data_IF_605655750618
#
_entry.id   IF_605655750618
#
_cell.length_a   1.000
_cell.length_b   1.000
_cell.length_c   1.000
_cell.angle_alpha   90.00
_cell.angle_beta   90.00
_cell.angle_gamma   90.00
#
_symmetry.space_group_name_H-M   'P 1'
#
loop_
_entity.id
_entity.type
_entity.pdbx_description
1 polymer ?
#
# COMPACT_ATOMS: atom_id res chain seq x y z
N UNK A 1 36.16 -2.07 -38.21
CA UNK A 1 36.22 -2.48 -36.49
C UNK A 1 36.96 -1.13 -35.53
N UNK A 2 35.55 -1.48 -34.45
CA UNK A 2 36.56 -0.54 -33.11
C UNK A 2 38.06 -1.37 -32.65
N UNK A 3 38.81 -0.02 -32.10
CA UNK A 3 40.20 -0.76 -31.45
C UNK A 3 39.14 -1.46 -30.06
N UNK A 4 40.05 -1.69 -29.25
CA UNK A 4 40.30 -2.75 -28.14
C UNK A 4 39.79 -1.31 -27.10
N UNK A 5 40.75 -0.55 -27.55
CA UNK A 5 40.86 1.16 -26.72
C UNK A 5 39.24 1.69 -27.14
N UNK A 6 38.85 2.33 -27.99
CA UNK A 6 37.67 2.39 -28.32
C UNK A 6 36.70 1.63 -27.77
N UNK A 7 36.60 0.52 -27.76
CA UNK A 7 35.46 -0.59 -27.11
C UNK A 7 35.59 -0.53 -25.55
N UNK A 8 36.64 -0.12 -24.98
CA UNK A 8 36.86 0.01 -23.55
C UNK A 8 36.42 1.50 -23.12
N UNK A 9 36.36 2.48 -24.04
CA UNK A 9 35.92 3.95 -23.70
C UNK A 9 34.34 3.54 -23.82
N UNK A 10 33.95 3.23 -24.82
CA UNK A 10 32.52 3.18 -25.32
C UNK A 10 31.89 2.74 -24.13
N UNK A 11 31.92 1.55 -23.48
CA UNK A 11 31.87 0.69 -22.36
C UNK A 11 31.27 1.08 -21.33
N UNK A 12 32.80 1.86 -20.66
CA UNK A 12 32.95 2.38 -19.49
C UNK A 12 32.33 3.90 -19.29
N UNK A 13 32.23 4.48 -20.76
CA UNK A 13 31.76 5.40 -20.71
C UNK A 13 30.35 5.59 -20.68
N UNK A 14 29.53 4.68 -21.27
CA UNK A 14 28.23 4.76 -21.28
C UNK A 14 27.75 3.87 -19.99
N UNK A 15 28.66 2.80 -19.31
CA UNK A 15 28.21 2.61 -18.02
C UNK A 15 27.96 3.65 -16.81
N UNK A 16 29.14 4.49 -17.19
CA UNK A 16 29.31 5.74 -16.05
C UNK A 16 28.23 6.91 -16.34
N UNK A 17 27.88 7.05 -17.49
CA UNK A 17 26.56 7.92 -17.49
C UNK A 17 25.29 7.34 -17.17
N UNK A 18 25.24 5.90 -17.99
CA UNK A 18 24.10 5.35 -17.30
C UNK A 18 23.47 5.27 -15.77
N UNK A 19 24.89 4.80 -15.37
CA UNK A 19 24.77 4.75 -13.93
C UNK A 19 24.50 6.24 -12.67
N UNK A 20 24.92 7.33 -13.73
CA UNK A 20 25.06 8.87 -13.26
C UNK A 20 23.37 9.10 -12.82
N UNK A 21 22.80 8.65 -14.31
CA UNK A 21 21.29 9.23 -14.71
C UNK A 21 20.46 8.41 -13.67
N UNK A 22 21.12 7.53 -13.11
CA UNK A 22 19.48 6.40 -12.26
C UNK A 22 20.32 6.86 -11.24
N UNK A 23 21.43 7.18 -10.70
CA UNK A 23 21.53 7.54 -9.30
C UNK A 23 20.56 8.97 -9.20
N UNK A 24 21.28 9.87 -10.24
CA UNK A 24 20.13 11.23 -10.10
C UNK A 24 18.99 11.14 -10.45
N UNK A 25 18.20 10.05 -11.02
CA UNK A 25 16.95 9.75 -10.72
C UNK A 25 16.13 9.53 -9.80
N UNK A 26 16.67 8.13 -9.10
CA UNK A 26 16.72 7.74 -7.85
C UNK A 26 16.75 8.55 -6.56
N UNK A 27 17.58 9.13 -7.00
CA UNK A 27 18.01 10.72 -5.94
C UNK A 27 16.57 11.70 -5.61
N UNK A 28 16.53 12.05 -6.91
CA UNK A 28 14.76 12.69 -6.94
C UNK A 28 13.95 11.80 -6.92
N UNK A 29 13.60 10.78 -7.36
CA UNK A 29 12.30 10.32 -6.30
C UNK A 29 12.29 9.58 -5.06
N UNK A 30 13.38 9.31 -4.19
CA UNK A 30 13.44 9.44 -3.48
C UNK A 30 12.93 10.07 -1.86
N UNK A 31 13.93 11.41 -2.58
CA UNK A 31 13.58 12.81 -1.90
C UNK A 31 12.40 13.65 -2.05
N UNK A 32 11.95 13.51 -3.31
CA UNK A 32 10.64 14.37 -3.65
C UNK A 32 9.84 13.74 -4.05
N UNK A 33 9.82 12.78 -4.91
CA UNK A 33 8.48 12.34 -5.77
C UNK A 33 8.14 11.33 -4.69
N UNK A 34 8.96 10.60 -3.74
CA UNK A 34 8.10 9.77 -2.83
C UNK A 34 6.96 10.34 -1.88
N UNK A 35 8.15 11.03 -1.07
CA UNK A 35 7.19 11.52 0.18
C UNK A 35 6.33 12.52 -0.32
N UNK A 36 6.48 13.11 -1.53
CA UNK A 36 4.89 13.67 -1.67
C UNK A 36 3.83 12.98 -2.31
N UNK A 37 4.00 11.92 -3.06
CA UNK A 37 2.78 11.08 -2.92
C UNK A 37 2.85 10.47 -2.06
N UNK A 38 3.59 9.97 -1.29
CA UNK A 38 2.98 9.08 0.04
C UNK A 38 2.16 9.52 1.60
N UNK A 39 2.40 10.90 1.26
CA UNK A 39 2.07 12.03 2.29
C UNK A 39 3.01 11.42 3.35
N UNK A 40 4.23 11.58 3.33
CA UNK A 40 5.09 11.56 4.33
C UNK A 40 5.36 12.12 5.59
N UNK A 41 5.03 13.47 5.73
CA UNK A 41 4.61 14.31 6.74
C UNK A 41 3.22 13.94 7.67
N UNK A 42 2.35 12.61 7.00
CA UNK A 42 1.17 12.47 8.02
C UNK A 42 1.59 11.40 8.82
N UNK A 43 3.12 10.84 8.59
CA UNK A 43 3.50 9.25 9.06
C UNK A 43 3.49 9.66 10.55
N UNK A 44 1.90 9.48 11.59
CA UNK A 44 2.43 9.34 12.89
C UNK A 44 2.68 8.41 13.45
N UNK A 45 3.22 8.30 14.66
CA UNK A 45 3.38 7.52 15.73
C UNK A 45 2.44 6.21 15.42
N UNK A 46 1.19 6.51 15.53
CA UNK A 46 0.06 5.42 14.97
C UNK A 46 -0.06 4.71 14.17
N UNK A 47 -0.14 5.51 13.07
CA UNK A 47 0.51 5.18 11.63
C UNK A 47 1.83 3.87 11.27
N UNK A 48 2.72 4.18 12.23
CA UNK A 48 4.03 3.26 12.19
C UNK A 48 3.16 2.23 13.03
N UNK A 49 2.84 2.07 14.25
CA UNK A 49 2.03 1.02 15.18
C UNK A 49 0.97 0.32 14.31
N UNK A 50 0.05 0.92 13.62
CA UNK A 50 -0.57 0.35 12.76
C UNK A 50 -0.05 -0.49 11.35
N UNK A 51 0.89 -0.09 10.80
CA UNK A 51 1.44 -0.54 10.14
C UNK A 51 2.46 -2.03 10.97
N UNK A 52 2.85 -2.25 11.94
CA UNK A 52 3.41 -3.01 12.31
C UNK A 52 2.31 -4.05 12.91
N UNK A 53 1.32 -3.68 13.60
CA UNK A 53 0.03 -4.51 13.35
C UNK A 53 -0.23 -5.23 12.64
N UNK A 54 -0.39 -4.85 11.14
CA UNK A 54 -0.48 -5.24 9.80
C UNK A 54 0.54 -5.99 9.42
N UNK A 55 1.61 -5.95 9.76
CA UNK A 55 3.03 -6.75 9.54
C UNK A 55 2.96 -8.15 10.04
N UNK A 56 2.68 -7.83 11.24
CA UNK A 56 2.83 -9.02 12.16
C UNK A 56 1.73 -9.84 12.52
N UNK A 57 0.28 -9.32 12.21
CA UNK A 57 -0.91 -10.58 11.58
C UNK A 57 -0.38 -11.26 10.51
N UNK A 58 0.40 -10.83 9.44
CA UNK A 58 0.16 -11.37 8.30
C UNK A 58 -1.02 -11.07 7.19
N UNK A 59 -1.91 -9.93 7.83
CA UNK A 59 -2.90 -9.34 6.85
C UNK A 59 -2.84 -9.17 5.21
N UNK A 60 -1.11 -9.25 4.97
CA UNK A 60 -1.16 -9.79 3.59
C UNK A 60 -1.29 -10.63 2.80
N UNK A 61 -1.44 -11.92 3.96
CA UNK A 61 -1.66 -12.84 3.83
C UNK A 61 -2.91 -13.30 3.23
N UNK A 62 -3.80 -12.96 2.82
CA UNK A 62 -5.40 -12.59 3.00
C UNK A 62 -6.06 -11.22 2.03
N UNK A 63 -5.49 -10.07 2.47
CA UNK A 63 -5.72 -8.89 1.56
C UNK A 63 -4.69 -8.47 0.94
N UNK A 64 -4.91 -7.67 0.04
CA UNK A 64 -4.18 -6.13 -0.78
C UNK A 64 -4.31 -5.20 0.05
N UNK A 65 -2.85 -4.55 -0.22
CA UNK A 65 -2.98 -2.88 -0.34
C UNK A 65 -1.92 -2.25 -1.36
N UNK A 66 -2.44 -1.62 -2.51
CA UNK A 66 -1.65 -1.10 -3.30
C UNK A 66 -1.86 -1.86 -4.64
N UNK A 67 -2.61 -2.92 -4.61
CA UNK A 67 -2.55 -4.19 -5.32
C UNK A 67 -1.68 -4.86 -4.84
N UNK A 68 -0.61 -4.96 -3.52
CA UNK A 68 0.32 -6.04 -3.40
C UNK A 68 -0.48 -6.71 -2.25
N UNK A 69 0.21 -8.56 -2.50
CA UNK A 69 -0.81 -9.25 -1.44
C UNK A 69 -1.88 -10.32 -1.94
N UNK A 70 -2.61 -10.81 -1.16
CA UNK A 70 -3.51 -12.07 -1.34
C UNK A 70 -4.80 -11.63 -1.81
N UNK A 71 -5.65 -12.20 -2.70
CA UNK A 71 -6.75 -11.78 -3.59
C UNK A 71 -7.94 -12.62 -2.48
N UNK A 72 -7.80 -13.64 -1.41
CA UNK A 72 -8.77 -14.20 -0.63
C UNK A 72 -9.90 -13.11 0.12
N UNK A 73 -9.43 -11.71 0.41
CA UNK A 73 -9.84 -11.20 0.86
C UNK A 73 -10.43 -9.55 0.21
N UNK A 74 -10.83 -8.70 0.48
CA UNK A 74 -11.02 -7.57 -0.18
C UNK A 74 -9.77 -6.63 -0.19
N UNK A 75 -9.61 -5.59 -1.07
CA UNK A 75 -8.45 -4.82 -1.30
C UNK A 75 -8.74 -3.49 -0.44
N UNK A 76 -8.00 -3.10 0.19
CA UNK A 76 -7.77 -2.38 2.16
C UNK A 76 -7.53 -1.00 1.49
N UNK A 77 -6.55 -0.51 -0.15
CA UNK A 77 -6.37 0.34 -0.05
C UNK A 77 -7.28 1.72 0.32
N UNK A 78 -8.14 2.01 0.45
CA UNK A 78 -9.41 3.06 0.47
C UNK A 78 -10.20 2.57 1.15
N UNK A 79 -10.06 1.90 1.72
CA UNK A 79 -11.21 0.83 2.76
C UNK A 79 -11.55 1.66 4.23
N UNK A 80 -10.70 2.47 4.37
CA UNK A 80 -11.69 3.60 5.17
C UNK A 80 -12.66 4.59 4.54
N UNK A 81 -12.33 4.79 3.50
CA UNK A 81 -12.90 5.92 2.78
C UNK A 81 -14.37 5.14 2.16
N UNK A 82 -14.39 3.73 1.31
CA UNK A 82 -15.37 2.92 1.24
C UNK A 82 -16.28 2.39 2.44
N UNK A 83 -16.00 2.33 3.70
CA UNK A 83 -16.23 1.38 4.82
C UNK A 83 -16.55 2.52 5.92
N UNK A 84 -16.08 3.24 6.11
CA UNK A 84 -16.18 4.07 7.51
C UNK A 84 -14.80 3.39 8.46
N UNK A 85 -14.48 3.95 9.34
CA UNK A 85 -13.75 3.69 10.40
C UNK A 85 -14.83 2.90 11.66
N UNK A 86 -15.89 3.10 11.90
CA UNK A 86 -16.92 1.99 12.68
C UNK A 86 -17.16 0.60 12.59
N UNK A 87 -16.80 0.70 10.99
CA UNK A 87 -17.31 -0.50 10.46
C UNK A 87 -16.01 -1.62 10.74
N UNK A 88 -15.03 -0.97 10.12
CA UNK A 88 -13.65 -1.73 9.97
C UNK A 88 -13.41 -1.90 12.03
N UNK A 89 -13.49 -1.00 12.88
CA UNK A 89 -13.38 -1.14 14.08
C UNK A 89 -14.16 -2.39 14.66
N UNK A 90 -15.45 -2.50 14.17
CA UNK A 90 -16.19 -3.77 14.68
C UNK A 90 -15.70 -4.75 13.85
N UNK A 91 -15.05 -5.12 12.66
CA UNK A 91 -14.63 -6.00 12.53
C UNK A 91 -13.35 -6.33 13.12
N UNK A 92 -12.13 -5.88 13.20
CA UNK A 92 -10.85 -5.97 13.95
C UNK A 92 -10.84 -6.40 15.13
N UNK A 93 -12.44 -5.43 16.52
CA UNK A 93 -12.36 -5.90 17.60
C UNK A 93 -13.35 -7.43 17.89
N UNK A 94 -14.00 -8.11 16.46
CA UNK A 94 -14.34 -8.78 16.67
C UNK A 94 -13.98 -10.16 17.52
N UNK A 95 -14.64 -10.66 18.52
CA UNK A 95 -13.89 -12.09 19.25
C UNK A 95 -14.23 -13.33 18.24
N UNK A 96 -15.37 -13.37 17.28
CA UNK A 96 -15.90 -13.81 16.55
C UNK A 96 -15.66 -13.84 15.08
N UNK A 97 -15.22 -14.80 14.27
CA UNK A 97 -14.74 -15.29 12.76
C UNK A 97 -15.61 -14.22 11.65
N UNK A 98 -14.95 -13.38 10.96
CA UNK A 98 -15.96 -12.19 10.85
C UNK A 98 -16.20 -12.35 8.98
N UNK A 99 -16.97 -12.69 8.85
CA UNK A 99 -17.92 -13.49 7.53
C UNK A 99 -18.98 -12.81 7.05
N UNK A 100 -19.08 -11.62 6.85
CA UNK A 100 -20.88 -10.60 6.03
C UNK A 100 -20.52 -11.52 4.59
N UNK A 101 -19.62 -12.30 4.26
CA UNK A 101 -20.23 -12.63 2.37
C UNK A 101 -19.48 -13.97 2.06
N UNK A 102 -19.28 -15.30 3.24
CA UNK A 102 -19.39 -16.08 2.84
C UNK A 102 -17.76 -16.15 3.35
N UNK A 103 -17.02 -15.73 3.07
CA UNK A 103 -15.35 -15.96 3.72
C UNK A 103 -14.93 -15.39 4.85
N UNK A 104 -14.30 -15.64 5.55
CA UNK A 104 -14.39 -15.87 6.94
C UNK A 104 -13.02 -15.14 6.73
N UNK A 105 -12.64 -13.99 7.82
CA UNK A 105 -12.08 -13.50 8.64
C UNK A 105 -11.39 -13.85 9.57
N UNK A 106 -10.25 -13.99 9.77
CA UNK A 106 -9.80 -14.35 11.19
C UNK A 106 -10.06 -13.66 12.48
N UNK A 107 -11.03 -13.98 13.54
CA UNK A 107 -11.23 -12.96 14.85
C UNK A 107 -9.28 -12.60 15.67
N UNK A 108 -9.35 -11.61 15.51
CA UNK A 108 -8.20 -10.93 16.21
C UNK A 108 -8.50 -10.34 17.45
N UNK A 109 -9.27 -9.87 17.61
CA UNK A 109 -9.74 -9.43 18.82
C UNK A 109 -8.84 -8.73 19.45
N UNK A 110 -8.37 -7.37 18.71
CA UNK A 110 -7.90 -6.03 18.95
C UNK A 110 -8.52 -5.41 20.15
N UNK A 111 -7.78 -4.60 20.70
CA UNK A 111 -7.87 -4.13 21.43
C UNK A 111 -8.80 -2.79 20.49
N UNK A 112 -9.23 -1.44 21.43
CA UNK A 112 -9.94 -0.48 20.78
C UNK A 112 -8.66 0.60 19.91
N UNK A 113 -7.68 0.63 21.24
CA UNK A 113 -6.14 1.12 20.98
C UNK A 113 -5.43 0.47 19.54
N UNK A 114 -5.40 -0.59 19.45
CA UNK A 114 -4.66 -1.43 18.35
C UNK A 114 -6.04 -1.42 16.90
N UNK A 115 -6.86 -1.43 17.54
CA UNK A 115 -7.86 -1.05 16.15
C UNK A 115 -7.87 0.15 15.42
N UNK A 116 -7.98 1.35 16.44
CA UNK A 116 -7.12 2.92 16.20
C UNK A 116 -5.93 3.04 15.40
N UNK A 117 -4.91 1.94 15.22
CA UNK A 117 -3.79 2.38 14.83
C UNK A 117 -3.83 2.02 13.83
N UNK A 118 -4.12 0.45 13.49
CA UNK A 118 -4.88 0.41 12.16
C UNK A 118 -5.76 0.86 11.47
N UNK A 119 -6.49 1.40 11.74
CA UNK A 119 -7.34 2.45 10.94
C UNK A 119 -6.01 3.67 10.90
N UNK A 120 -6.06 4.40 11.50
CA UNK A 120 -4.83 5.17 10.79
C UNK A 120 -3.71 4.83 10.26
N UNK A 121 -3.33 3.65 10.12
CA UNK A 121 -2.56 3.38 9.13
C UNK A 121 -3.53 3.11 7.90
N UNK A 122 -4.62 2.39 7.50
CA UNK A 122 -5.41 1.74 6.27
C UNK A 122 -5.54 3.61 5.73
N UNK A 123 -6.19 4.63 6.94
CA UNK A 123 -6.00 5.63 6.66
C UNK A 123 -4.99 6.78 6.11
N UNK A 124 -3.50 6.35 6.26
CA UNK A 124 -2.53 6.88 5.70
C UNK A 124 -2.41 6.27 4.05
N UNK A 125 -2.77 4.75 4.26
CA UNK A 125 -2.41 4.58 3.03
C UNK A 125 -3.86 4.71 1.72
N UNK A 126 -4.71 4.99 2.42
CA UNK A 126 -5.81 5.55 1.68
C UNK A 126 -5.63 7.27 0.86
N UNK A 127 -4.80 7.39 1.60
CA UNK A 127 -4.48 9.03 1.06
C UNK A 127 -3.35 9.12 -0.13
N UNK A 128 -2.13 7.96 -0.11
CA UNK A 128 -1.33 8.17 -1.08
C UNK A 128 -2.46 8.33 -2.77
N UNK A 129 -1.10 9.26 -3.22
CA UNK A 129 -1.21 9.55 -4.72
C UNK A 129 -0.91 8.18 -5.64
N UNK A 130 -1.92 7.12 -5.87
CA UNK A 130 -2.05 6.07 -6.70
C UNK A 130 -1.87 6.11 -8.20
N UNK A 131 -2.07 7.68 -8.77
CA UNK A 131 -2.51 7.82 -10.13
C UNK A 131 -4.23 7.02 -10.34
N UNK A 132 -4.76 6.92 -9.66
CA UNK A 132 -6.20 6.29 -10.04
C UNK A 132 -6.35 5.24 -9.37
N UNK A 133 -5.69 4.53 -8.96
CA UNK A 133 -5.76 2.88 -8.57
C UNK A 133 -6.13 3.21 -6.93
N UNK A 134 -6.96 1.96 -6.78
CA UNK A 134 -7.72 0.77 -7.70
C UNK A 134 -8.81 1.63 -8.63
N UNK A 135 -8.75 1.03 -9.97
CA UNK A 135 -9.54 1.64 -11.24
C UNK A 135 -10.78 1.63 -10.91
N UNK A 136 -11.54 2.66 -11.34
CA UNK A 136 -12.87 2.90 -11.24
C UNK A 136 -13.61 1.53 -11.92
N UNK A 137 -14.48 0.27 -11.22
CA UNK A 137 -14.84 -0.32 -12.36
C UNK A 137 -15.55 0.33 -14.03
N UNK A 138 -15.55 -0.41 -15.33
CA UNK A 138 -15.94 0.52 -16.34
C UNK A 138 -17.50 0.16 -16.21
N UNK A 139 -18.28 -0.47 -15.49
CA UNK A 139 -19.74 -0.59 -15.48
C UNK A 139 -19.67 -0.32 -13.95
N UNK A 140 -19.92 0.80 -13.82
CA UNK A 140 -20.70 0.97 -12.81
C UNK A 140 -22.43 0.99 -12.22
N UNK A 141 -22.95 0.19 -13.52
CA UNK A 141 -24.32 0.67 -13.58
C UNK A 141 -24.70 -0.52 -13.50
N UNK A 142 -24.53 -1.37 -12.64
CA UNK A 142 -24.91 -2.65 -11.85
C UNK A 142 -25.32 -2.29 -10.71
N UNK A 143 -26.40 -1.46 -10.03
CA UNK A 143 -26.69 -1.97 -8.66
C UNK A 143 -26.55 -3.24 -8.24
N UNK A 144 -25.57 -2.98 -7.30
CA UNK A 144 -25.46 -4.15 -6.65
C UNK A 144 -26.70 -4.41 -5.43
N UNK A 145 -27.79 -4.93 -4.93
CA UNK A 145 -28.89 -5.01 -3.86
C UNK A 145 -28.07 -4.71 -2.85
N UNK A 146 -28.24 -3.54 -1.90
CA UNK A 146 -27.09 -3.82 -0.41
C UNK A 146 -27.70 -4.95 0.03
#
# INVERSE_FOLDING_TARGET
MLSKSQARFFFLGGTIVSFAVFLGLSWRSLSVDVPRQTNAQDLTPEVVRGKHLWESNNCMGCHTIFGEGAYYAPELTKVVERRGAPYIKLALTSKTPWSPRGRKMVAYGFSDAEAADLIAFLSWCGKADLNGFPAKPKYQNFSTPQ
#
